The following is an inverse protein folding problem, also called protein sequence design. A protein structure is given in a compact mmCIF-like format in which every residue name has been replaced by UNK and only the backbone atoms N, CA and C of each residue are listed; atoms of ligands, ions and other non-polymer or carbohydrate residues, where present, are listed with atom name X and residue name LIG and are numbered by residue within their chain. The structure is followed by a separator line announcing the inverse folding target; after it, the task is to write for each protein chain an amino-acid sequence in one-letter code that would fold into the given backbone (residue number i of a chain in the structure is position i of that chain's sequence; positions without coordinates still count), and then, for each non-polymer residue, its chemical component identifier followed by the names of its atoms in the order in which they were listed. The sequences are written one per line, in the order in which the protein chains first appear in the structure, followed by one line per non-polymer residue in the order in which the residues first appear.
data_IF_226770091643
#
_entry.id   IF_226770091643
#
_cell.length_a   1.000
_cell.length_b   1.000
_cell.length_c   1.000
_cell.angle_alpha   90.00
_cell.angle_beta   90.00
_cell.angle_gamma   90.00
#
_symmetry.space_group_name_H-M   'P 1'
#
loop_
_entity.id
_entity.type
_entity.pdbx_description
1 polymer ?
#
# COMPACT_ATOMS: atom_id res chain seq x y z
N UNK A 1 15.82 -35.94 -50.87
CA UNK A 1 15.53 -34.32 -51.14
C UNK A 1 14.16 -33.68 -50.18
N UNK A 2 13.41 -34.31 -49.98
CA UNK A 2 12.26 -34.14 -49.02
C UNK A 2 11.91 -33.74 -47.50
N UNK A 3 13.06 -34.78 -46.87
CA UNK A 3 13.09 -35.06 -45.49
C UNK A 3 13.45 -33.90 -44.50
N UNK A 4 14.80 -33.51 -45.10
CA UNK A 4 15.76 -32.14 -44.64
C UNK A 4 14.96 -31.00 -44.36
N UNK A 5 13.67 -30.80 -45.51
CA UNK A 5 12.86 -29.15 -45.64
C UNK A 5 11.83 -29.72 -44.50
N UNK A 6 11.56 -30.82 -44.27
CA UNK A 6 10.63 -31.10 -42.81
C UNK A 6 10.95 -30.98 -41.96
N UNK A 7 12.05 -31.47 -41.64
CA UNK A 7 12.62 -30.76 -39.97
C UNK A 7 12.89 -30.10 -39.57
N UNK A 8 13.47 -28.93 -40.95
CA UNK A 8 13.58 -27.70 -40.69
C UNK A 8 12.09 -26.68 -40.78
N UNK A 9 11.32 -27.49 -40.84
CA UNK A 9 9.61 -26.66 -40.63
C UNK A 9 9.10 -27.04 -39.48
N UNK A 10 9.39 -28.51 -38.57
CA UNK A 10 9.02 -28.64 -37.36
C UNK A 10 9.93 -28.01 -36.42
N UNK A 11 11.15 -27.63 -36.59
CA UNK A 11 11.72 -27.19 -35.63
C UNK A 11 11.60 -25.17 -35.62
N UNK A 12 10.85 -24.38 -36.45
CA UNK A 12 10.85 -23.33 -36.60
C UNK A 12 9.59 -23.55 -36.05
N UNK A 13 8.31 -24.77 -36.01
CA UNK A 13 7.09 -24.68 -35.12
C UNK A 13 7.27 -24.78 -33.75
N UNK A 14 8.22 -25.52 -33.36
CA UNK A 14 8.92 -26.19 -32.07
C UNK A 14 9.32 -24.83 -31.17
N UNK A 15 9.61 -23.88 -31.84
CA UNK A 15 11.00 -23.00 -31.08
C UNK A 15 9.84 -21.69 -31.30
N UNK A 16 8.75 -21.50 -31.93
CA UNK A 16 7.93 -20.54 -31.97
C UNK A 16 6.46 -20.75 -30.98
N UNK A 17 6.34 -22.17 -30.55
CA UNK A 17 5.43 -22.44 -29.24
C UNK A 17 6.17 -22.18 -28.30
N UNK A 18 7.58 -22.29 -27.87
CA UNK A 18 8.18 -22.32 -26.71
C UNK A 18 8.20 -20.41 -26.35
N UNK A 19 8.53 -19.70 -27.56
CA UNK A 19 8.71 -18.13 -27.62
C UNK A 19 7.03 -18.44 -26.97
N UNK A 20 6.06 -18.34 -27.69
CA UNK A 20 4.86 -17.86 -27.54
C UNK A 20 4.46 -18.60 -25.80
N UNK A 21 5.26 -19.82 -25.45
CA UNK A 21 4.87 -20.03 -23.62
C UNK A 21 5.87 -19.14 -22.90
N UNK A 22 6.86 -19.09 -23.45
CA UNK A 22 7.59 -18.00 -22.49
C UNK A 22 7.43 -16.70 -22.44
N UNK A 23 6.60 -15.82 -23.39
CA UNK A 23 6.31 -14.60 -23.47
C UNK A 23 4.89 -14.81 -22.34
N UNK A 24 4.27 -15.67 -22.97
CA UNK A 24 2.63 -15.93 -21.33
C UNK A 24 3.11 -16.08 -19.98
N UNK A 25 4.15 -16.73 -19.59
CA UNK A 25 4.69 -16.53 -18.39
C UNK A 25 4.74 -15.25 -17.80
N UNK A 26 5.76 -13.95 -18.92
CA UNK A 26 5.74 -12.94 -18.33
C UNK A 26 3.96 -11.62 -18.17
N UNK A 27 3.43 -12.36 -18.44
CA UNK A 27 2.14 -11.55 -18.45
C UNK A 27 1.41 -11.78 -16.55
N UNK A 28 1.64 -12.92 -16.53
CA UNK A 28 1.10 -13.40 -14.95
C UNK A 28 2.39 -12.68 -13.98
N UNK A 29 2.92 -11.19 -14.34
CA UNK A 29 3.62 -10.55 -13.37
C UNK A 29 2.64 -9.94 -12.65
N UNK A 30 2.93 -9.46 -11.18
CA UNK A 30 2.06 -9.02 -10.05
C UNK A 30 0.27 -8.59 -10.01
N UNK A 31 0.14 -9.84 -9.35
CA UNK A 31 -0.98 -10.02 -8.40
C UNK A 31 -0.80 -9.32 -7.01
N UNK A 32 0.25 -7.88 -7.22
CA UNK A 32 0.38 -7.08 -5.98
C UNK A 32 -1.19 -7.24 -5.06
N UNK A 33 -0.97 -7.90 -4.18
CA UNK A 33 -2.03 -8.10 -3.28
C UNK A 33 -1.78 -7.10 -2.25
N UNK A 34 -1.13 -6.09 -2.40
CA UNK A 34 -0.94 -4.58 -1.68
C UNK A 34 -2.47 -4.41 -1.07
N UNK A 35 -2.72 -4.35 -0.37
CA UNK A 35 -3.68 -3.85 0.52
C UNK A 35 -4.29 -2.36 -0.47
N UNK A 36 -5.79 -1.98 -0.92
CA UNK A 36 -5.84 -0.63 -1.64
C UNK A 36 -5.52 -0.04 -0.84
N UNK A 37 -4.61 1.29 -1.05
CA UNK A 37 -4.58 2.65 -0.19
C UNK A 37 -6.73 3.12 0.40
N UNK A 38 -7.04 3.20 -0.71
CA UNK A 38 -8.31 3.06 -0.21
C UNK A 38 -9.08 2.21 1.15
N UNK A 39 -8.25 1.36 1.45
CA UNK A 39 -8.78 0.42 3.02
C UNK A 39 -8.31 0.85 3.75
N UNK A 40 -7.00 1.42 3.67
CA UNK A 40 -6.31 1.61 5.09
C UNK A 40 -6.29 3.09 5.44
N UNK A 41 -6.47 3.08 7.24
CA UNK A 41 -6.07 4.21 7.37
C UNK A 41 -5.15 4.61 8.41
N UNK A 42 -4.20 5.45 7.94
CA UNK A 42 -3.41 5.55 8.67
C UNK A 42 -3.06 6.62 9.71
N UNK A 43 -3.03 6.12 10.95
CA UNK A 43 -3.11 7.33 11.91
C UNK A 43 -1.63 7.40 12.66
N UNK A 44 -1.44 8.90 12.95
CA UNK A 44 -0.20 9.09 13.91
C UNK A 44 -0.80 9.56 14.86
N UNK A 45 -0.46 9.68 16.39
CA UNK A 45 -0.88 9.81 17.74
C UNK A 45 0.32 9.47 18.43
N UNK A 46 0.38 10.55 19.98
CA UNK A 46 0.59 10.06 20.90
C UNK A 46 0.63 8.67 21.11
N UNK A 47 1.78 7.86 22.19
CA UNK A 47 1.71 6.63 22.25
C UNK A 47 0.86 5.71 23.29
N UNK A 48 0.43 6.61 24.40
CA UNK A 48 -0.89 6.21 25.62
C UNK A 48 -2.17 7.01 25.35
N UNK A 49 -2.55 7.38 24.12
CA UNK A 49 -3.55 8.17 23.91
C UNK A 49 -5.35 7.40 23.82
N UNK A 50 -4.61 6.16 22.78
CA UNK A 50 -5.70 5.25 22.23
C UNK A 50 -5.67 3.81 23.37
N UNK A 51 -6.57 3.41 24.23
CA UNK A 51 -6.93 2.29 25.19
C UNK A 51 -6.94 1.10 24.03
N UNK A 52 -6.46 0.10 24.50
CA UNK A 52 -6.50 -1.37 24.30
C UNK A 52 -7.73 -1.84 24.06
N UNK A 53 -7.97 -2.06 22.57
CA UNK A 53 -9.42 -2.82 21.99
C UNK A 53 -9.89 -1.72 20.99
N UNK A 54 -9.56 -0.34 21.25
CA UNK A 54 -10.44 0.82 20.38
C UNK A 54 -10.41 0.78 19.05
N UNK A 55 -9.24 -0.06 18.73
CA UNK A 55 -8.85 0.44 17.10
C UNK A 55 -9.39 -0.99 16.67
N UNK A 56 -9.15 -2.18 16.77
CA UNK A 56 -10.19 -3.41 16.85
C UNK A 56 -11.47 -2.92 16.88
N UNK A 57 -12.16 -2.40 17.90
CA UNK A 57 -13.75 -1.81 18.09
C UNK A 57 -13.88 -0.80 16.89
N UNK A 58 -13.21 -0.50 16.43
CA UNK A 58 -13.64 0.90 15.08
C UNK A 58 -13.38 -0.21 14.28
N UNK A 59 -13.12 -0.93 13.82
CA UNK A 59 -12.51 -1.64 12.53
C UNK A 59 -13.54 -2.38 12.61
N UNK A 60 -14.64 -3.31 13.55
CA UNK A 60 -15.91 -3.50 13.49
C UNK A 60 -17.27 -2.78 13.44
N UNK A 61 -17.01 -1.77 14.12
CA UNK A 61 -17.89 -0.92 13.66
C UNK A 61 -17.57 -0.07 12.55
N UNK A 62 -16.48 -0.25 12.06
CA UNK A 62 -16.67 0.37 10.29
C UNK A 62 -17.34 -0.51 9.42
N UNK A 63 -16.68 -1.94 9.66
CA UNK A 63 -17.48 -2.72 8.86
C UNK A 63 -18.85 -3.07 8.75
N UNK A 64 -19.58 -2.70 10.06
CA UNK A 64 -21.05 -2.83 10.69
C UNK A 64 -21.94 -1.63 9.62
N UNK A 65 -21.47 -1.01 9.15
CA UNK A 65 -21.57 0.31 9.56
C UNK A 65 -21.56 0.67 7.36
N UNK A 66 -19.92 0.27 6.66
CA UNK A 66 -20.35 0.25 5.81
C UNK A 66 -20.04 -1.13 4.89
N UNK A 67 -20.25 -2.26 5.16
CA UNK A 67 -19.73 -3.29 4.81
C UNK A 67 -18.40 -3.68 4.87
N UNK A 68 -17.73 -2.51 4.55
CA UNK A 68 -16.20 -2.75 4.04
C UNK A 68 -15.13 -2.75 5.06
N UNK A 69 -14.44 -4.14 4.94
CA UNK A 69 -13.10 -3.91 6.06
C UNK A 69 -12.31 -2.68 5.88
N UNK A 70 -11.51 -2.00 6.81
CA UNK A 70 -10.57 -1.36 6.66
C UNK A 70 -9.40 -2.38 7.81
N UNK A 71 -8.30 -1.30 6.91
CA UNK A 71 -7.13 -1.69 7.80
C UNK A 71 -6.36 -0.85 8.46
N UNK A 72 -6.12 -0.90 9.96
CA UNK A 72 -5.29 0.69 10.18
C UNK A 72 -4.13 0.60 10.85
N UNK A 73 -3.16 1.66 10.28
CA UNK A 73 -1.65 1.47 10.46
C UNK A 73 -1.52 2.55 11.62
N UNK A 74 -1.35 2.10 12.90
CA UNK A 74 -1.50 2.94 13.57
C UNK A 74 0.38 3.32 14.49
N UNK A 75 0.31 4.18 14.58
CA UNK A 75 1.75 4.82 14.58
C UNK A 75 2.58 5.42 15.98
N UNK A 76 2.69 5.87 16.47
CA UNK A 76 3.17 6.74 17.58
C UNK A 76 4.40 7.53 17.64
N UNK A 77 4.22 8.84 18.28
CA UNK A 77 5.10 9.94 18.84
C UNK A 77 5.35 10.25 20.01
N UNK A 78 6.68 10.54 20.83
CA UNK A 78 6.85 11.49 22.22
C UNK A 78 6.73 12.48 21.92
N UNK A 79 7.19 12.94 20.44
CA UNK A 79 8.01 14.32 20.54
C UNK A 79 7.62 14.86 19.00
N UNK A 80 6.76 16.18 19.47
CA UNK A 80 5.78 16.87 18.47
C UNK A 80 6.67 17.30 17.27
N UNK A 81 8.39 17.76 17.89
CA UNK A 81 8.70 18.19 16.57
C UNK A 81 9.14 17.03 15.41
N UNK A 82 9.68 16.19 16.27
CA UNK A 82 10.39 14.65 15.38
C UNK A 82 8.90 14.18 14.38
N UNK A 83 7.72 13.97 14.95
CA UNK A 83 6.82 14.08 14.38
C UNK A 83 5.84 15.04 13.25
N UNK A 84 6.45 16.12 13.05
CA UNK A 84 6.60 17.14 12.00
C UNK A 84 7.86 17.23 11.32
N UNK A 85 8.62 16.55 11.76
CA UNK A 85 9.73 16.84 10.87
C UNK A 85 9.69 15.24 9.98
N UNK A 86 9.12 14.46 10.38
CA UNK A 86 8.39 13.14 9.63
C UNK A 86 7.39 13.76 8.53
N UNK A 87 6.82 14.11 9.19
CA UNK A 87 5.47 14.84 7.72
C UNK A 87 6.61 15.71 7.42
N UNK A 88 6.89 16.81 7.29
CA UNK A 88 7.38 17.36 6.30
C UNK A 88 8.35 16.95 5.38
N UNK A 89 9.32 15.94 6.03
CA UNK A 89 10.74 15.58 5.30
C UNK A 89 10.38 14.27 4.58
N UNK A 90 9.29 13.37 5.15
CA UNK A 90 8.93 12.06 4.62
C UNK A 90 8.17 11.16 3.77
N UNK A 91 7.67 12.33 3.24
CA UNK A 91 6.51 12.50 2.29
C UNK A 91 5.33 11.21 2.61
N UNK A 92 5.46 11.07 3.92
CA UNK A 92 4.12 10.43 4.51
C UNK A 92 2.90 10.87 4.79
N UNK A 93 2.00 9.87 3.98
CA UNK A 93 0.08 10.35 3.87
C UNK A 93 -0.52 9.66 4.98
N UNK A 94 -0.33 10.36 6.21
CA UNK A 94 -1.18 10.14 7.36
C UNK A 94 -2.60 10.57 7.31
N UNK A 95 -3.42 9.75 7.58
CA UNK A 95 -5.11 10.22 7.28
C UNK A 95 -4.99 11.47 8.15
N UNK A 96 -5.08 10.67 9.67
CA UNK A 96 -5.18 11.56 10.73
C UNK A 96 -3.84 11.21 11.46
N UNK A 97 -3.47 13.13 12.46
CA UNK A 97 -2.77 13.21 13.24
C UNK A 97 -3.17 13.84 14.67
N UNK A 98 -2.54 13.77 15.51
CA UNK A 98 -2.70 13.99 17.09
C UNK A 98 -2.11 15.25 17.83
N UNK A 99 -1.38 15.93 17.01
CA UNK A 99 -0.55 16.63 17.46
C UNK A 99 -0.68 17.74 18.57
N UNK A 100 0.21 18.47 19.32
CA UNK A 100 0.26 19.63 20.27
C UNK A 100 -0.52 20.57 19.34
N UNK A 101 -1.19 21.24 20.23
CA UNK A 101 -2.07 22.93 19.48
C UNK A 101 -1.03 23.70 18.70
N UNK A 102 0.18 23.98 19.56
CA UNK A 102 1.07 25.05 18.40
C UNK A 102 1.54 24.11 17.17
N UNK A 103 1.69 22.52 17.36
CA UNK A 103 1.90 22.32 16.17
C UNK A 103 0.83 22.60 15.17
N UNK A 104 -0.40 21.99 15.44
CA UNK A 104 -1.64 22.41 14.84
C UNK A 104 -1.57 23.82 13.96
N UNK A 105 -1.12 24.57 14.45
CA UNK A 105 -0.70 25.94 13.82
C UNK A 105 0.53 26.01 13.40
N UNK A 106 1.71 25.87 13.25
CA UNK A 106 2.59 25.86 12.21
C UNK A 106 2.46 24.72 11.34
N UNK A 107 1.33 23.65 11.31
CA UNK A 107 1.29 22.75 9.93
C UNK A 107 0.17 23.40 9.06
N UNK A 108 -0.70 24.23 9.41
CA UNK A 108 -1.59 25.21 8.35
C UNK A 108 -0.84 26.30 8.04
N UNK A 109 0.15 26.83 9.16
CA UNK A 109 1.18 28.04 8.28
C UNK A 109 1.82 27.22 7.03
N UNK A 110 2.08 25.83 7.10
CA UNK A 110 3.66 25.43 6.11
C UNK A 110 1.96 24.66 5.30
N UNK A 111 1.41 24.97 5.20
CA UNK A 111 0.17 23.99 4.36
C UNK A 111 0.48 21.86 3.89
N UNK A 112 0.46 21.86 5.69
CA UNK A 112 0.27 20.74 5.97
C UNK A 112 -0.71 20.01 5.94
N UNK A 113 -1.84 20.72 6.31
CA UNK A 113 -3.43 20.41 6.88
C UNK A 113 -4.16 21.26 5.47
#
# INVERSE_FOLDING_TARGET
MKMCCYVNKMKRIVSVNLFLLVLAGFLSGCYNSGESRERVLKIYNWADYIGEGVLEDFQSYYKEQTGEDIHIVYQTFDINEIMLTKIEKGHEDFDVVCPSEYIIERMLKKHLL
#
